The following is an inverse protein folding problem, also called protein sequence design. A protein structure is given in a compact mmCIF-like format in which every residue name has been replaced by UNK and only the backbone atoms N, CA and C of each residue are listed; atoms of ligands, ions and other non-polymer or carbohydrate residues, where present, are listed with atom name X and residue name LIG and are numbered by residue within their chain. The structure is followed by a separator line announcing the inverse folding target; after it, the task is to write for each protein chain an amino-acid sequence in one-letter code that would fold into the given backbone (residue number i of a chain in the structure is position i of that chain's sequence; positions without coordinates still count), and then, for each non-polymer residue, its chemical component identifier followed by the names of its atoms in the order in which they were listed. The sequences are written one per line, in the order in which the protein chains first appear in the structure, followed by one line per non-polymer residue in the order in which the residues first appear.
data_IF_105921794326
#
_entry.id   IF_105921794326
#
_cell.length_a   1.000
_cell.length_b   1.000
_cell.length_c   1.000
_cell.angle_alpha   90.00
_cell.angle_beta   90.00
_cell.angle_gamma   90.00
#
_symmetry.space_group_name_H-M   'P 1'
#
loop_
_entity.id
_entity.type
_entity.pdbx_description
1 polymer ?
#
# COMPACT_ATOMS: atom_id res chain seq x y z
N UNK A 1 92.87 43.78 -51.80
CA UNK A 1 91.60 44.04 -52.87
C UNK A 1 90.29 42.55 -52.75
N UNK A 2 89.31 43.39 -52.82
CA UNK A 2 88.23 42.45 -52.66
C UNK A 2 88.03 41.26 -51.61
N UNK A 3 86.49 41.42 -51.22
CA UNK A 3 86.12 40.19 -50.44
C UNK A 3 85.92 39.25 -51.21
N UNK A 4 85.77 38.06 -49.89
CA UNK A 4 84.58 37.08 -49.92
C UNK A 4 84.14 36.61 -48.91
N UNK A 5 83.50 36.86 -47.92
CA UNK A 5 82.81 36.51 -46.60
C UNK A 5 81.71 35.50 -47.28
N UNK A 6 82.41 34.17 -46.68
CA UNK A 6 81.08 33.09 -46.40
C UNK A 6 80.23 32.83 -44.93
N UNK A 7 79.29 33.39 -44.67
CA UNK A 7 78.27 32.67 -43.54
C UNK A 7 78.15 31.52 -44.03
N UNK A 8 78.42 30.49 -42.53
CA UNK A 8 78.40 29.41 -42.64
C UNK A 8 76.43 29.20 -42.06
N UNK A 9 75.76 28.77 -41.96
CA UNK A 9 74.74 28.53 -41.61
C UNK A 9 74.74 26.60 -40.79
N UNK A 10 74.21 26.94 -39.55
CA UNK A 10 74.33 25.91 -38.63
C UNK A 10 72.82 25.70 -38.73
N UNK A 11 72.02 24.25 -39.14
CA UNK A 11 70.70 24.37 -38.39
C UNK A 11 70.31 24.18 -37.08
N UNK A 12 69.95 24.28 -36.80
CA UNK A 12 69.15 24.60 -35.08
C UNK A 12 67.87 23.18 -35.70
N UNK A 13 68.34 22.44 -34.48
CA UNK A 13 67.49 21.44 -34.76
C UNK A 13 66.41 22.15 -32.95
N UNK A 14 65.57 22.38 -33.07
CA UNK A 14 64.98 22.84 -32.51
C UNK A 14 63.61 21.03 -31.47
N UNK A 15 64.04 21.13 -30.47
CA UNK A 15 63.51 20.30 -30.15
C UNK A 15 62.35 20.09 -29.88
N UNK A 16 61.44 19.08 -30.58
CA UNK A 16 60.04 18.83 -30.98
C UNK A 16 60.01 17.72 -29.51
N UNK A 17 60.45 17.14 -28.74
CA UNK A 17 60.46 16.32 -27.57
C UNK A 17 59.24 16.94 -26.50
N UNK A 18 59.16 18.41 -26.17
CA UNK A 18 58.31 18.90 -25.02
C UNK A 18 56.67 19.67 -25.75
N UNK A 19 56.74 19.26 -26.83
CA UNK A 19 55.47 19.39 -28.02
C UNK A 19 55.08 17.71 -27.29
N UNK A 20 55.43 16.43 -28.05
CA UNK A 20 55.20 15.44 -28.14
C UNK A 20 54.68 15.17 -26.66
N UNK A 21 55.25 15.47 -25.30
CA UNK A 21 54.64 15.16 -23.93
C UNK A 21 53.48 16.03 -23.93
N UNK A 22 53.18 17.59 -23.76
CA UNK A 22 52.41 17.88 -23.55
C UNK A 22 50.97 17.71 -24.36
N UNK A 23 51.19 17.07 -25.62
CA UNK A 23 50.13 16.19 -26.08
C UNK A 23 49.69 14.96 -25.56
N UNK A 24 50.60 14.25 -25.57
CA UNK A 24 50.16 12.99 -24.35
C UNK A 24 49.54 13.16 -22.94
N UNK A 25 50.09 13.84 -22.58
CA UNK A 25 49.28 14.71 -21.59
C UNK A 25 48.20 15.11 -21.66
N UNK A 26 47.68 15.92 -22.81
CA UNK A 26 46.51 15.81 -23.05
C UNK A 26 45.73 15.19 -23.30
N UNK A 27 46.15 14.47 -24.39
CA UNK A 27 45.19 13.27 -24.57
C UNK A 27 44.85 12.22 -23.30
N UNK A 28 45.84 11.64 -22.85
CA UNK A 28 45.66 11.21 -21.40
C UNK A 28 44.37 11.62 -20.28
N UNK A 29 44.71 12.73 -20.69
CA UNK A 29 43.21 13.15 -19.53
C UNK A 29 42.38 13.92 -20.06
N UNK A 30 42.03 14.04 -21.11
CA UNK A 30 40.46 13.36 -22.10
C UNK A 30 39.98 12.16 -22.49
N UNK A 31 41.46 11.51 -21.87
CA UNK A 31 40.53 9.70 -22.22
C UNK A 31 40.50 9.47 -21.19
N UNK A 32 41.01 9.94 -20.03
CA UNK A 32 40.45 9.41 -18.65
C UNK A 32 38.89 10.16 -17.79
N UNK A 33 39.53 11.54 -18.58
CA UNK A 33 37.76 12.60 -18.32
C UNK A 33 36.64 12.00 -19.14
N UNK A 34 36.97 11.50 -20.24
CA UNK A 34 35.63 10.64 -21.18
C UNK A 34 35.47 9.32 -20.39
N UNK A 35 36.12 8.68 -20.21
CA UNK A 35 36.46 7.63 -19.52
C UNK A 35 35.33 7.80 -18.09
N UNK A 36 35.86 8.57 -16.87
CA UNK A 36 35.09 8.84 -16.04
C UNK A 36 32.89 9.44 -16.56
N UNK A 37 33.43 10.04 -17.65
CA UNK A 37 32.22 10.36 -18.02
C UNK A 37 31.29 9.27 -18.72
N UNK A 38 31.75 8.10 -18.89
CA UNK A 38 31.12 7.39 -19.70
C UNK A 38 30.65 5.99 -18.44
N UNK A 39 31.34 6.44 -17.45
CA UNK A 39 30.78 5.39 -15.67
C UNK A 39 29.76 6.71 -15.39
N UNK A 40 29.52 7.51 -15.40
CA UNK A 40 28.56 8.39 -14.87
C UNK A 40 27.08 8.56 -15.47
N UNK A 41 26.81 7.77 -16.48
CA UNK A 41 25.20 7.50 -17.23
C UNK A 41 24.46 6.17 -16.25
N UNK A 42 25.29 5.35 -15.96
CA UNK A 42 24.30 4.40 -15.47
C UNK A 42 23.96 4.43 -14.05
N UNK A 43 24.07 5.74 -13.61
CA UNK A 43 23.03 5.79 -12.58
C UNK A 43 22.37 7.29 -12.84
N UNK A 44 21.66 7.51 -13.71
CA UNK A 44 20.52 8.27 -14.06
C UNK A 44 19.52 7.56 -13.10
N UNK A 45 18.68 8.34 -12.13
CA UNK A 45 17.82 7.60 -11.22
C UNK A 45 16.55 7.37 -12.21
N UNK A 46 16.27 6.11 -11.82
CA UNK A 46 15.26 5.27 -12.51
C UNK A 46 14.15 6.46 -12.59
N UNK A 47 13.13 6.70 -13.28
CA UNK A 47 12.04 7.87 -13.43
C UNK A 47 10.89 6.73 -12.16
N UNK A 48 10.35 7.55 -11.33
CA UNK A 48 9.23 6.49 -10.87
C UNK A 48 8.58 5.84 -11.87
N UNK A 49 8.68 4.46 -12.40
CA UNK A 49 7.48 3.55 -13.38
C UNK A 49 6.35 4.71 -13.52
N UNK A 50 5.72 4.32 -13.98
CA UNK A 50 4.54 4.63 -14.22
C UNK A 50 3.47 3.63 -13.79
N UNK A 51 3.46 3.12 -12.55
CA UNK A 51 2.76 2.19 -11.40
C UNK A 51 2.27 3.84 -10.90
N UNK A 52 0.78 4.51 -11.29
CA UNK A 52 0.03 4.32 -11.08
C UNK A 52 -0.50 2.74 -9.88
N UNK A 53 -0.86 3.25 -8.61
CA UNK A 53 -1.08 1.82 -7.92
C UNK A 53 -1.30 0.66 -7.80
N UNK A 54 -2.09 0.35 -8.86
CA UNK A 54 -2.91 -0.73 -8.97
C UNK A 54 -2.40 -1.99 -9.15
N UNK A 55 -2.26 -3.02 -8.20
CA UNK A 55 -1.49 -4.37 -8.34
C UNK A 55 -2.19 -4.99 -9.78
N UNK A 56 -3.46 -5.15 -9.68
CA UNK A 56 -4.70 -5.60 -10.88
C UNK A 56 -3.42 -5.51 -11.84
N UNK A 57 -2.97 -4.24 -12.77
CA UNK A 57 -2.24 -4.23 -13.87
C UNK A 57 -0.59 -5.11 -13.53
N UNK A 58 -0.33 -5.29 -12.46
CA UNK A 58 1.04 -6.36 -12.29
C UNK A 58 0.84 -7.85 -12.74
N UNK A 59 -0.87 -8.12 -12.39
CA UNK A 59 -1.09 -9.71 -12.67
C UNK A 59 -1.52 -10.11 -14.20
N UNK A 60 -0.81 -10.77 -14.69
CA UNK A 60 -1.48 -11.78 -16.16
C UNK A 60 -2.23 -12.97 -15.84
N UNK A 61 -3.67 -12.81 -15.62
CA UNK A 61 -4.64 -14.02 -15.51
C UNK A 61 -4.15 -14.87 -15.73
N UNK A 62 -3.38 -14.84 -17.63
CA UNK A 62 -3.22 -16.27 -18.26
C UNK A 62 -2.04 -17.31 -17.84
N UNK A 63 -0.91 -16.35 -16.65
CA UNK A 63 -0.10 -16.85 -15.76
C UNK A 63 -0.43 -17.77 -14.56
N UNK A 64 -1.59 -17.22 -14.16
CA UNK A 64 -1.59 -17.52 -13.02
C UNK A 64 -2.53 -19.24 -13.72
N UNK A 65 -1.88 -20.49 -12.80
CA UNK A 65 -2.11 -21.89 -12.67
C UNK A 65 -4.43 -21.95 -12.35
N UNK A 66 -5.24 -22.07 -13.13
CA UNK A 66 -6.55 -22.13 -12.61
C UNK A 66 -6.56 -23.30 -11.43
N UNK A 67 -5.98 -24.06 -11.57
CA UNK A 67 -6.37 -25.26 -10.04
C UNK A 67 -5.81 -24.38 -8.65
N UNK A 68 -4.61 -23.30 -8.79
CA UNK A 68 -4.26 -22.33 -7.51
C UNK A 68 -5.56 -21.61 -6.91
N UNK A 69 -6.03 -20.81 -8.25
CA UNK A 69 -7.58 -20.19 -8.23
C UNK A 69 -8.70 -20.38 -7.74
N UNK A 70 -8.26 -21.89 -7.92
CA UNK A 70 -9.64 -22.85 -7.04
C UNK A 70 -9.66 -23.34 -5.79
N UNK A 71 -8.13 -23.02 -5.55
CA UNK A 71 -8.08 -23.06 -3.90
C UNK A 71 -7.87 -22.10 -3.42
N UNK A 72 -8.29 -20.82 -3.89
CA UNK A 72 -9.52 -19.69 -2.41
C UNK A 72 -10.66 -19.92 -2.80
N UNK A 73 -11.57 -20.87 -3.67
CA UNK A 73 -12.55 -21.75 -3.25
C UNK A 73 -12.14 -23.05 -2.67
N UNK A 74 -12.82 -23.96 -1.97
CA UNK A 74 -12.32 -24.39 -1.12
C UNK A 74 -11.67 -24.21 0.31
N UNK A 75 -11.70 -23.37 0.43
CA UNK A 75 -11.58 -22.57 1.48
C UNK A 75 -10.12 -22.85 1.76
N UNK A 76 -8.88 -23.19 1.23
CA UNK A 76 -7.47 -23.40 1.80
C UNK A 76 -7.02 -22.32 2.86
N UNK A 77 -5.68 -22.30 3.55
CA UNK A 77 -5.54 -21.31 4.38
C UNK A 77 -4.62 -20.20 3.76
N UNK A 78 -5.75 -19.16 4.23
CA UNK A 78 -4.89 -17.96 3.68
C UNK A 78 -3.73 -17.54 3.64
N UNK A 79 -3.14 -18.13 5.02
CA UNK A 79 -1.63 -17.66 5.15
C UNK A 79 -0.07 -18.70 4.14
N UNK A 80 -1.37 -19.99 3.68
CA UNK A 80 -0.51 -20.72 2.71
C UNK A 80 -0.43 -20.56 1.22
N UNK A 81 -2.20 -20.14 1.07
CA UNK A 81 -2.49 -20.14 -0.24
C UNK A 81 -1.53 -19.10 -1.27
N UNK A 82 -0.92 -17.68 -0.38
CA UNK A 82 0.26 -17.10 -1.54
C UNK A 82 1.49 -17.66 -1.27
N UNK A 83 1.88 -18.43 -0.13
CA UNK A 83 3.47 -18.78 -0.01
C UNK A 83 4.13 -19.86 -0.91
N UNK A 84 3.15 -20.63 -1.36
CA UNK A 84 2.85 -21.95 -1.79
C UNK A 84 3.17 -21.61 -3.31
N UNK A 85 2.56 -21.05 -4.04
CA UNK A 85 3.25 -20.55 -5.44
C UNK A 85 3.92 -19.68 -5.18
N UNK A 86 4.38 -18.28 -4.09
CA UNK A 86 6.06 -17.91 -4.08
C UNK A 86 7.57 -18.95 -3.98
N UNK A 87 6.89 -19.95 -3.33
CA UNK A 87 7.99 -20.51 -3.16
C UNK A 87 8.44 -21.48 -4.85
N UNK A 88 7.59 -21.36 -5.30
CA UNK A 88 7.50 -21.85 -6.72
C UNK A 88 7.76 -21.65 -7.85
N UNK A 89 8.07 -19.91 -7.74
CA UNK A 89 8.71 -18.80 -8.45
C UNK A 89 7.27 -18.30 -9.60
N UNK A 90 6.14 -18.42 -8.74
CA UNK A 90 4.82 -18.21 -9.56
C UNK A 90 4.09 -16.93 -8.93
N UNK A 91 5.36 -16.21 -9.34
CA UNK A 91 4.59 -14.06 -8.64
C UNK A 91 3.65 -14.25 -8.72
N UNK A 92 2.82 -13.84 -10.44
CA UNK A 92 1.71 -13.41 -10.56
C UNK A 92 0.35 -14.35 -9.99
N UNK A 93 0.53 -15.92 -9.44
CA UNK A 93 -0.69 -16.46 -8.77
C UNK A 93 0.01 -16.43 -7.24
N UNK A 94 0.95 -16.20 -6.96
CA UNK A 94 1.02 -15.82 -5.28
C UNK A 94 0.69 -14.18 -5.52
N UNK A 95 0.52 -13.25 -6.04
CA UNK A 95 0.43 -12.11 -6.00
C UNK A 95 -0.94 -11.80 -6.24
N UNK A 96 -1.56 -12.71 -6.95
CA UNK A 96 -3.61 -12.92 -7.05
C UNK A 96 -4.06 -13.87 -6.01
N UNK A 97 -3.26 -14.61 -5.45
CA UNK A 97 -3.91 -15.21 -4.10
C UNK A 97 -3.67 -14.41 -2.70
N UNK A 98 -2.60 -13.49 -3.11
CA UNK A 98 -2.72 -12.19 -1.96
C UNK A 98 -3.96 -11.61 -2.03
N UNK A 99 -3.90 -11.18 -3.02
CA UNK A 99 -5.27 -9.97 -3.77
C UNK A 99 -6.60 -10.39 -3.13
N UNK A 100 -6.97 -11.36 -3.89
CA UNK A 100 -8.36 -11.96 -3.75
C UNK A 100 -8.72 -13.41 -2.94
N UNK A 101 -7.67 -13.63 -2.21
CA UNK A 101 -7.80 -14.24 -0.54
C UNK A 101 -8.66 -13.81 -0.02
N UNK A 102 -9.01 -14.37 1.01
CA UNK A 102 -9.65 -14.06 2.79
C UNK A 102 -8.88 -12.45 3.25
N UNK A 103 -9.48 -11.73 3.51
CA UNK A 103 -9.09 -10.27 4.35
C UNK A 103 -7.97 -11.15 5.50
N UNK A 104 -7.12 -10.32 5.17
CA UNK A 104 -5.90 -10.17 6.69
C UNK A 104 -5.75 -9.32 7.54
N UNK A 105 -4.60 -8.99 8.79
CA UNK A 105 -4.62 -8.01 9.03
C UNK A 105 -3.85 -6.90 8.23
N UNK A 106 -3.93 -6.04 8.34
CA UNK A 106 -3.03 -5.27 7.62
C UNK A 106 -1.37 -5.37 7.78
N UNK A 107 -0.83 -5.44 8.88
CA UNK A 107 0.20 -6.21 9.68
C UNK A 107 0.95 -7.26 8.75
N UNK A 108 0.11 -8.49 8.23
CA UNK A 108 0.23 -9.47 7.65
C UNK A 108 -0.14 -9.07 6.12
N UNK A 109 -0.46 -8.38 5.42
CA UNK A 109 -0.74 -7.40 4.46
C UNK A 109 0.56 -7.24 4.11
N UNK A 110 0.96 -6.39 4.58
CA UNK A 110 1.98 -5.24 4.57
C UNK A 110 3.49 -6.71 4.58
N UNK A 111 3.25 -7.28 5.38
CA UNK A 111 4.74 -8.29 5.32
C UNK A 111 4.45 -9.11 4.22
N UNK A 112 3.19 -9.75 3.50
CA UNK A 112 3.46 -10.51 2.74
C UNK A 112 3.79 -9.80 1.09
N UNK A 113 2.89 -8.51 1.02
CA UNK A 113 3.68 -7.22 0.06
C UNK A 113 5.10 -7.07 0.00
N UNK A 114 5.58 -6.98 1.29
CA UNK A 114 7.34 -7.00 1.17
C UNK A 114 7.84 -8.03 0.82
N UNK A 115 7.58 -9.30 1.53
CA UNK A 115 7.85 -10.68 0.38
C UNK A 115 8.11 -11.05 -0.69
N UNK A 116 6.76 -10.50 -1.34
CA UNK A 116 6.71 -10.58 -2.91
C UNK A 116 7.38 -9.55 -3.15
N UNK A 117 7.59 -8.54 -3.44
CA UNK A 117 8.65 -7.53 -3.76
C UNK A 117 10.14 -7.90 -3.67
N UNK A 118 10.63 -8.52 -2.21
CA UNK A 118 11.32 -9.22 -1.86
C UNK A 118 12.11 -10.40 -3.10
N UNK A 119 11.45 -11.49 -3.24
CA UNK A 119 11.30 -12.12 -4.33
C UNK A 119 11.32 -12.18 -5.67
N UNK A 120 10.44 -10.94 -5.63
CA UNK A 120 10.59 -10.72 -6.99
C UNK A 120 12.13 -9.36 -7.57
N UNK A 121 12.24 -8.50 -6.65
CA UNK A 121 13.42 -7.47 -6.61
C UNK A 121 14.13 -7.77 -8.22
N UNK A 122 14.90 -8.91 -7.92
CA UNK A 122 15.99 -9.44 -9.25
C UNK A 122 15.36 -9.57 -10.67
N UNK A 123 14.29 -10.31 -10.68
CA UNK A 123 13.84 -10.96 -11.81
C UNK A 123 12.89 -9.70 -12.66
N UNK A 124 11.86 -9.13 -12.02
CA UNK A 124 10.47 -8.14 -11.87
C UNK A 124 10.98 -6.89 -11.21
N UNK A 125 11.70 -5.94 -11.43
CA UNK A 125 11.81 -4.74 -10.61
C UNK A 125 10.76 -3.61 -10.48
N UNK A 126 10.35 -3.94 -11.62
CA UNK A 126 8.68 -3.34 -11.38
C UNK A 126 7.52 -3.77 -10.58
N UNK A 127 7.34 -5.05 -10.40
CA UNK A 127 6.33 -5.67 -10.02
C UNK A 127 6.82 -5.17 -7.99
N UNK A 128 7.91 -6.07 -8.04
CA UNK A 128 8.39 -5.24 -6.86
C UNK A 128 8.86 -4.07 -6.61
N UNK A 129 8.14 -2.97 -7.28
CA UNK A 129 8.11 -1.60 -7.09
C UNK A 129 6.37 -1.47 -6.86
N UNK A 130 5.90 -2.21 -7.48
CA UNK A 130 4.47 -1.76 -7.55
C UNK A 130 4.25 -2.91 -5.98
N UNK A 131 4.89 -3.77 -5.87
CA UNK A 131 4.22 -4.57 -4.23
C UNK A 131 4.63 -3.96 -2.78
N UNK A 132 5.79 -3.16 -2.99
CA UNK A 132 6.40 -1.99 -2.27
C UNK A 132 5.47 -0.38 -2.71
N UNK A 133 5.04 0.11 -3.26
CA UNK A 133 4.03 0.90 -3.07
C UNK A 133 2.60 0.67 -2.55
N UNK A 134 1.65 -0.46 -2.97
CA UNK A 134 0.96 -0.89 -2.14
C UNK A 134 1.26 -1.51 -0.55
N UNK A 135 2.47 -1.62 -0.22
CA UNK A 135 3.14 -1.73 0.88
C UNK A 135 2.67 -0.60 1.55
N UNK A 136 3.30 0.54 1.01
CA UNK A 136 3.31 1.52 1.89
C UNK A 136 1.93 2.16 1.59
N UNK A 137 1.00 2.13 0.80
CA UNK A 137 -0.47 2.55 0.91
C UNK A 137 -1.45 1.75 2.29
N UNK A 138 -1.47 0.33 1.92
CA UNK A 138 -1.22 -0.41 3.30
C UNK A 138 -0.97 0.79 4.57
N UNK A 139 0.32 0.43 4.53
CA UNK A 139 1.21 1.37 6.01
C UNK A 139 0.46 3.03 6.35
N UNK A 140 0.49 3.30 5.12
CA UNK A 140 -0.17 4.82 5.38
C UNK A 140 -1.25 4.93 6.09
N UNK A 141 -2.64 4.29 5.69
CA UNK A 141 -3.90 4.02 5.97
C UNK A 141 -4.41 2.94 6.65
N UNK A 142 -3.77 2.10 6.92
CA UNK A 142 -3.64 1.09 8.25
C UNK A 142 -3.75 1.77 9.45
N UNK A 143 -5.51 1.26 10.08
CA UNK A 143 -6.28 1.48 11.28
C UNK A 143 -4.97 0.59 12.08
N UNK A 144 -4.47 -0.13 12.21
CA UNK A 144 -3.85 -1.21 13.01
C UNK A 144 -2.43 -0.62 13.32
N UNK A 145 -1.97 -0.34 12.47
CA UNK A 145 -0.59 0.10 13.22
C UNK A 145 -0.34 1.51 13.61
N UNK A 146 0.59 1.45 15.26
CA UNK A 146 0.71 2.15 15.59
C UNK A 146 1.13 3.38 14.84
N UNK A 147 1.66 4.58 15.43
CA UNK A 147 2.70 5.64 14.44
C UNK A 147 3.97 4.68 14.84
N UNK A 148 4.55 4.18 15.50
CA UNK A 148 5.90 3.58 15.82
C UNK A 148 6.47 2.72 14.49
N UNK A 149 5.00 1.85 14.15
CA UNK A 149 4.88 0.48 13.30
C UNK A 149 4.93 1.05 12.11
N UNK A 150 4.27 1.90 11.55
CA UNK A 150 4.01 2.94 11.21
C UNK A 150 5.51 3.39 10.60
N UNK A 151 6.06 3.91 11.10
CA UNK A 151 7.67 4.91 10.74
C UNK A 151 8.41 3.51 10.71
N UNK A 152 8.63 2.66 11.42
CA UNK A 152 9.17 1.58 11.45
C UNK A 152 9.26 1.38 9.56
N UNK A 153 8.33 0.56 9.56
CA UNK A 153 8.01 0.28 8.32
C UNK A 153 7.93 1.24 6.88
N UNK A 154 7.54 2.00 7.02
CA UNK A 154 8.08 3.12 5.97
C UNK A 154 9.54 3.37 5.69
N UNK A 155 10.63 3.49 6.66
CA UNK A 155 11.51 3.28 6.48
C UNK A 155 11.74 2.05 6.11
N UNK A 156 11.41 0.89 6.40
CA UNK A 156 12.15 -0.60 5.65
C UNK A 156 11.39 -0.45 4.10
N UNK A 157 10.49 -0.32 3.73
CA UNK A 157 10.04 0.18 2.28
C UNK A 157 11.00 0.85 1.85
N UNK A 158 11.08 2.33 2.60
CA UNK A 158 12.17 3.31 1.24
C UNK A 158 13.28 2.39 1.50
N UNK A 159 14.19 1.64 2.43
CA UNK A 159 15.58 0.79 1.90
C UNK A 159 14.92 0.19 0.97
N UNK A 160 14.34 -0.97 0.63
CA UNK A 160 13.94 -1.85 0.00
C UNK A 160 13.35 -1.25 -1.43
N UNK A 161 12.76 -0.05 -1.86
CA UNK A 161 12.93 1.15 -2.79
C UNK A 161 14.14 1.66 -3.37
N UNK A 162 15.36 1.84 -2.22
CA UNK A 162 16.96 2.45 -2.34
C UNK A 162 17.37 1.10 -3.26
N UNK A 163 17.34 -0.23 -2.60
CA UNK A 163 17.83 -1.26 -3.44
C UNK A 163 17.19 -1.53 -4.83
N UNK A 164 16.32 -1.68 -5.01
CA UNK A 164 15.53 -1.52 -6.38
C UNK A 164 16.05 -0.06 -7.39
N UNK A 165 17.16 0.90 -6.56
CA UNK A 165 17.46 1.78 -7.17
C UNK A 165 16.35 3.12 -7.65
N UNK A 166 15.16 2.98 -6.58
CA UNK A 166 14.41 4.05 -6.58
C UNK A 166 14.73 5.26 -5.75
N UNK A 167 15.52 5.67 -6.05
CA UNK A 167 15.93 6.67 -4.44
C UNK A 167 14.97 7.84 -4.43
N UNK A 168 14.02 8.19 -5.48
CA UNK A 168 12.73 8.94 -5.45
C UNK A 168 11.76 8.91 -4.44
N UNK A 169 11.47 7.52 -4.63
CA UNK A 169 10.78 6.69 -3.93
C UNK A 169 10.86 6.21 -2.84
N UNK A 170 12.23 6.15 -2.39
CA UNK A 170 12.13 5.46 -1.20
C UNK A 170 12.49 6.95 -0.02
N UNK A 171 12.80 8.13 -1.13
CA UNK A 171 12.85 9.51 -0.12
C UNK A 171 11.51 10.13 0.04
N UNK A 172 10.55 9.99 -0.48
CA UNK A 172 9.25 9.76 -0.43
C UNK A 172 8.79 8.75 0.69
N UNK A 173 8.65 7.84 0.99
CA UNK A 173 8.48 6.82 2.10
C UNK A 173 9.35 7.16 3.44
N UNK A 174 10.81 8.12 3.54
CA UNK A 174 11.46 8.46 4.63
C UNK A 174 10.43 9.90 4.70
N UNK A 175 10.18 10.44 4.13
CA UNK A 175 9.33 11.76 4.39
C UNK A 175 8.31 11.69 5.34
N UNK A 176 7.28 10.69 4.80
CA UNK A 176 6.48 10.21 5.41
C UNK A 176 6.70 9.53 7.06
N UNK A 177 7.65 8.57 7.30
CA UNK A 177 8.23 8.64 8.43
C UNK A 177 9.05 9.83 8.87
N UNK A 178 9.64 10.45 8.43
CA UNK A 178 10.04 11.78 9.32
C UNK A 178 8.71 12.70 9.36
N UNK A 179 7.64 12.86 8.74
CA UNK A 179 6.25 13.77 9.91
C UNK A 179 5.67 12.64 11.27
N UNK A 180 5.84 11.65 11.18
CA UNK A 180 5.44 11.23 12.21
C UNK A 180 6.42 11.18 13.55
N UNK A 181 7.74 11.22 12.72
CA UNK A 181 8.47 11.89 13.88
C UNK A 181 8.84 13.31 14.12
N UNK A 182 7.97 14.09 13.13
CA UNK A 182 7.92 15.63 13.94
C UNK A 182 6.60 15.67 14.62
N UNK A 183 5.67 15.32 14.52
CA UNK A 183 4.25 15.30 15.47
C UNK A 183 3.24 14.22 15.48
N UNK A 184 4.30 13.19 15.50
CA UNK A 184 3.17 12.20 16.31
C UNK A 184 3.10 12.40 17.90
N UNK A 185 2.23 12.52 18.46
CA UNK A 185 1.72 13.12 20.05
C UNK A 185 2.03 11.62 20.84
N UNK A 186 2.28 10.56 20.26
CA UNK A 186 2.45 9.06 20.94
C UNK A 186 3.78 8.63 21.19
N UNK A 187 4.51 9.41 20.43
CA UNK A 187 5.67 9.00 20.23
C UNK A 187 6.82 9.38 21.56
N UNK A 188 7.42 8.39 22.03
CA UNK A 188 8.19 9.46 23.39
C UNK A 188 9.34 10.09 22.39
N UNK A 189 9.80 11.07 22.69
CA UNK A 189 10.94 12.29 22.08
C UNK A 189 12.27 11.63 21.78
N UNK A 190 12.51 10.61 22.76
CA UNK A 190 13.77 9.40 22.52
C UNK A 190 13.54 8.89 21.23
N UNK A 191 12.42 8.04 21.05
CA UNK A 191 12.70 7.54 19.99
C UNK A 191 11.94 8.37 18.87
N UNK A 192 12.05 9.52 19.08
CA UNK A 192 11.40 10.40 17.24
C UNK A 192 13.00 10.84 17.30
N UNK A 193 13.34 11.11 17.96
CA UNK A 193 15.38 11.36 17.70
C UNK A 193 16.01 10.58 17.01
N UNK A 194 15.99 9.23 17.55
CA UNK A 194 16.52 7.85 17.32
C UNK A 194 16.04 8.14 15.15
N UNK A 195 14.71 7.81 15.49
CA UNK A 195 14.61 7.82 14.17
C UNK A 195 14.98 9.17 13.08
N UNK A 196 14.57 10.01 13.48
CA UNK A 196 14.82 11.45 12.45
C UNK A 196 16.79 10.94 12.54
N UNK A 197 17.73 10.34 13.59
CA UNK A 197 19.15 10.09 12.89
C UNK A 197 19.30 9.13 12.58
N UNK A 198 18.33 8.34 12.23
CA UNK A 198 17.99 7.25 11.37
C UNK A 198 18.18 7.62 9.76
N UNK A 199 16.93 8.35 9.42
CA UNK A 199 16.21 8.95 8.27
C UNK A 199 17.45 9.87 7.74
N UNK A 200 17.96 10.85 8.36
CA UNK A 200 19.48 11.77 8.34
C UNK A 200 20.49 10.86 7.32
N UNK A 201 20.83 9.31 8.27
CA UNK A 201 21.80 8.56 7.89
C UNK A 201 20.86 7.81 6.19
N UNK A 202 19.94 7.79 6.38
CA UNK A 202 19.15 7.13 4.95
C UNK A 202 19.46 7.81 3.92
N UNK A 203 18.63 9.50 4.35
CA UNK A 203 18.89 10.82 3.05
C UNK A 203 20.24 11.01 2.51
N UNK A 204 21.21 10.98 3.58
CA UNK A 204 22.64 10.69 2.91
C UNK A 204 23.35 9.55 2.26
N UNK A 205 22.47 8.63 2.58
CA UNK A 205 23.40 7.74 1.08
C UNK A 205 22.48 7.74 0.06
N UNK A 206 21.26 8.31 -0.25
CA UNK A 206 20.66 8.62 -1.57
C UNK A 206 21.01 10.41 -2.22
N UNK A 207 22.28 10.43 -1.20
CA UNK A 207 22.50 12.31 -1.95
C UNK A 207 21.94 13.48 -1.38
N UNK A 208 20.41 12.96 -0.57
CA UNK A 208 19.54 14.27 -0.07
C UNK A 208 20.06 15.15 0.74
N UNK A 209 21.37 15.42 0.53
CA UNK A 209 22.52 16.26 1.74
C UNK A 209 21.12 17.37 2.81
N UNK A 210 20.42 18.47 2.20
CA UNK A 210 19.83 19.20 2.70
C UNK A 210 18.51 18.46 3.67
N UNK A 211 17.72 17.32 3.00
CA UNK A 211 16.92 16.69 4.25
C UNK A 211 17.40 15.97 5.46
N UNK A 212 19.04 15.06 4.86
CA UNK A 212 19.38 14.51 5.66
C UNK A 212 20.51 15.30 6.96
N UNK A 213 20.98 16.97 6.57
CA UNK A 213 21.40 17.82 7.63
C UNK A 213 19.95 18.23 8.44
N UNK A 214 18.73 18.45 8.07
CA UNK A 214 17.73 18.95 8.79
C UNK A 214 17.17 17.63 9.38
N UNK A 215 17.42 16.74 9.17
CA UNK A 215 16.71 15.52 9.81
C UNK A 215 17.70 15.73 11.01
N UNK A 216 19.00 15.82 10.91
CA UNK A 216 20.30 15.59 12.26
C UNK A 216 20.03 17.23 12.94
N UNK A 217 19.32 18.13 12.87
CA UNK A 217 19.35 19.37 13.39
C UNK A 217 17.72 19.35 14.64
N UNK A 218 16.73 18.23 13.65
CA UNK A 218 15.23 17.83 14.04
C UNK A 218 15.22 17.02 15.36
N UNK A 219 16.39 16.09 15.03
CA UNK A 219 16.94 15.45 15.94
C UNK A 219 17.43 15.96 17.98
N UNK A 220 18.08 16.58 17.69
CA UNK A 220 18.21 17.44 18.99
C UNK A 220 17.40 18.16 19.39
N UNK A 221 16.25 18.59 18.54
CA UNK A 221 15.74 19.72 19.14
C UNK A 221 14.33 18.74 19.66
N UNK A 222 13.90 17.54 18.96
CA UNK A 222 12.79 16.89 19.43
C UNK A 222 13.35 15.88 20.48
N UNK A 223 14.48 15.71 20.80
CA UNK A 223 14.97 14.91 22.04
C UNK A 223 14.54 15.54 23.13
N UNK A 224 14.63 17.18 22.96
CA UNK A 224 14.75 17.93 24.27
C UNK A 224 13.00 18.45 25.18
N UNK A 225 11.95 17.78 24.28
CA UNK A 225 10.61 17.87 24.23
C UNK A 225 10.02 16.71 25.51
N UNK A 226 9.49 17.55 26.15
CA UNK A 226 9.19 16.59 27.46
C UNK A 226 7.56 16.39 27.42
N UNK A 227 7.16 15.38 27.56
CA UNK A 227 5.51 14.63 27.31
C UNK A 227 5.23 13.61 26.38
N UNK A 228 4.59 12.97 26.59
CA UNK A 228 3.71 11.98 25.53
C UNK A 228 2.32 12.22 25.51
N UNK A 229 1.61 12.42 24.75
CA UNK A 229 0.33 12.36 24.85
C UNK A 229 -0.37 11.01 24.57
N UNK A 230 -1.11 10.58 25.67
CA UNK A 230 -1.23 9.20 25.75
C UNK A 230 -2.72 8.93 24.84
N UNK A 231 -2.64 9.22 23.70
CA UNK A 231 -3.79 8.93 22.09
C UNK A 231 -3.98 7.30 22.24
N UNK A 232 -4.80 7.46 22.79
CA UNK A 232 -5.90 5.49 22.69
C UNK A 232 -5.61 5.63 21.39
N UNK A 233 -4.88 4.23 21.15
CA UNK A 233 -4.78 3.68 19.95
C UNK A 233 -6.18 3.07 19.23
N UNK A 234 -6.67 3.32 18.09
CA UNK A 234 -7.92 2.78 17.24
C UNK A 234 -8.06 1.33 17.45
N UNK A 235 -9.43 1.05 18.56
CA UNK A 235 -9.72 -0.29 19.09
C UNK A 235 -10.01 -0.81 17.52
N UNK A 236 -9.87 -1.81 17.95
CA UNK A 236 -9.72 -3.26 17.00
C UNK A 236 -10.72 -4.00 17.58
N UNK A 237 -12.16 -3.83 16.76
CA UNK A 237 -13.21 -4.56 17.01
C UNK A 237 -13.06 -6.01 16.82
N UNK A 238 -13.49 -7.02 17.61
CA UNK A 238 -13.14 -8.51 17.82
C UNK A 238 -14.10 -9.25 16.57
N UNK A 239 -13.27 -9.42 15.84
CA UNK A 239 -14.41 -9.96 14.74
C UNK A 239 -14.98 -11.30 13.95
N UNK A 240 -14.12 -12.12 15.45
CA UNK A 240 -14.55 -13.31 15.65
C UNK A 240 -16.19 -13.66 16.15
N UNK A 241 -16.86 -12.86 16.45
CA UNK A 241 -18.23 -13.06 17.34
C UNK A 241 -19.39 -12.71 15.53
N UNK A 242 -19.25 -13.55 14.73
CA UNK A 242 -20.27 -13.84 13.45
C UNK A 242 -21.03 -14.73 13.98
N UNK A 243 -22.73 -14.07 13.67
CA UNK A 243 -23.69 -14.79 14.17
C UNK A 243 -23.86 -16.34 13.28
N UNK A 244 -24.30 -17.59 14.12
CA UNK A 244 -24.21 -18.74 13.60
C UNK A 244 -25.23 -18.56 11.91
N UNK A 245 -24.52 -19.44 11.27
CA UNK A 245 -24.79 -19.16 9.50
C UNK A 245 -25.59 -20.86 9.78
N UNK A 246 -26.77 -20.21 8.80
CA UNK A 246 -28.26 -21.57 9.00
C UNK A 246 -27.80 -22.83 8.00
N UNK A 247 -28.03 -23.96 8.65
CA UNK A 247 -27.70 -25.00 8.17
C UNK A 247 -27.84 -25.34 6.97
N UNK A 248 -28.54 -24.70 5.62
CA UNK A 248 -28.56 -24.00 4.40
C UNK A 248 -27.51 -23.90 3.90
N UNK A 249 -27.21 -22.11 4.38
CA UNK A 249 -25.88 -21.73 4.06
C UNK A 249 -24.72 -22.50 4.00
N UNK A 250 -24.33 -23.36 5.31
CA UNK A 250 -23.29 -24.27 5.38
C UNK A 250 -22.99 -25.12 4.66
N UNK A 251 -24.42 -25.71 4.20
CA UNK A 251 -24.65 -26.96 3.02
C UNK A 251 -24.05 -26.47 1.76
N UNK A 252 -24.79 -25.40 1.22
CA UNK A 252 -23.68 -24.68 0.18
C UNK A 252 -22.61 -24.33 -0.03
N UNK A 253 -22.21 -23.83 1.32
CA UNK A 253 -20.48 -23.49 1.62
C UNK A 253 -20.15 -24.81 1.47
N UNK A 254 -20.38 -26.09 2.03
CA UNK A 254 -19.88 -27.24 1.52
C UNK A 254 -20.13 -27.80 0.35
N UNK A 255 -20.75 -27.83 -0.52
CA UNK A 255 -21.04 -28.12 -1.56
C UNK A 255 -20.12 -27.42 -2.24
N UNK A 256 -19.82 -25.59 -2.59
CA UNK A 256 -18.77 -25.45 -3.42
C UNK A 256 -17.52 -25.93 -3.02
N UNK A 257 -17.25 -25.98 -1.87
CA UNK A 257 -15.63 -26.71 -1.36
C UNK A 257 -15.09 -27.54 -2.67
N UNK A 258 -16.54 -28.95 -1.97
CA UNK A 258 -15.90 -30.00 -2.81
C UNK A 258 -15.92 -29.78 -4.04
N UNK A 259 -16.93 -29.07 -4.72
CA UNK A 259 -17.06 -28.61 -5.98
C UNK A 259 -15.65 -28.04 -6.86
N UNK A 260 -15.10 -27.59 -5.87
CA UNK A 260 -13.71 -26.31 -5.86
C UNK A 260 -12.29 -27.28 -6.30
N UNK A 261 -12.77 -28.16 -5.25
CA UNK A 261 -11.86 -29.82 -5.14
C UNK A 261 -11.70 -30.78 -6.60
N UNK A 262 -13.15 -30.66 -6.77
CA UNK A 262 -13.37 -31.44 -7.77
C UNK A 262 -13.20 -30.99 -9.08
N UNK A 263 -13.05 -29.62 -9.34
CA UNK A 263 -12.50 -28.94 -10.89
C UNK A 263 -11.15 -28.88 -10.60
N UNK A 264 -10.57 -28.58 -9.55
CA UNK A 264 -8.93 -28.17 -9.16
C UNK A 264 -8.49 -29.28 -9.65
N UNK A 265 -9.00 -31.21 -9.25
CA UNK A 265 -8.80 -32.69 -9.86
C UNK A 265 -8.74 -32.16 -11.16
N UNK A 266 -10.46 -31.82 -12.20
CA UNK A 266 -10.57 -32.65 -13.03
C UNK A 266 -9.76 -31.69 -14.27
N UNK A 267 -9.08 -30.55 -13.71
CA UNK A 267 -7.93 -29.70 -14.88
C UNK A 267 -7.13 -30.48 -14.66
N UNK A 268 -6.34 -31.19 -14.13
CA UNK A 268 -4.89 -32.27 -14.09
C UNK A 268 -5.51 -33.31 -15.05
N UNK A 269 -6.84 -33.78 -15.07
CA UNK A 269 -7.40 -34.88 -16.35
C UNK A 269 -7.68 -33.69 -17.13
N UNK A 270 -8.00 -33.16 -17.58
CA UNK A 270 -8.62 -32.38 -18.81
C UNK A 270 -10.00 -32.64 -18.74
N UNK A 271 -10.95 -33.37 -17.95
CA UNK A 271 -12.12 -33.83 -17.49
C UNK A 271 -12.85 -32.22 -17.28
N UNK A 272 -12.56 -31.07 -17.98
CA UNK A 272 -13.05 -29.33 -17.43
C UNK A 272 -14.47 -29.22 -17.15
N UNK A 273 -15.30 -29.47 -18.21
CA UNK A 273 -16.45 -28.68 -18.20
C UNK A 273 -17.47 -29.12 -17.36
N UNK A 274 -17.78 -30.54 -16.92
CA UNK A 274 -18.93 -31.00 -16.28
C UNK A 274 -18.36 -30.41 -14.66
N UNK A 275 -16.93 -30.13 -14.22
CA UNK A 275 -16.88 -29.90 -12.79
C UNK A 275 -16.89 -28.53 -12.91
N UNK A 276 -16.68 -27.74 -13.48
CA UNK A 276 -16.70 -26.41 -13.94
C UNK A 276 -18.35 -25.90 -13.64
N UNK A 277 -19.32 -26.79 -14.26
CA UNK A 277 -20.60 -26.57 -13.99
C UNK A 277 -20.91 -26.53 -12.69
N UNK A 278 -20.91 -27.58 -12.23
CA UNK A 278 -20.98 -27.93 -10.90
C UNK A 278 -20.65 -27.00 -9.98
N UNK A 279 -19.30 -26.48 -9.82
CA UNK A 279 -18.66 -25.56 -9.18
C UNK A 279 -20.11 -24.44 -9.44
N UNK A 280 -19.98 -23.96 -10.88
CA UNK A 280 -20.90 -22.41 -10.93
C UNK A 280 -22.41 -22.93 -10.33
N UNK A 281 -22.53 -23.44 -10.42
CA UNK A 281 -23.85 -23.96 -9.94
C UNK A 281 -23.86 -24.11 -8.45
N UNK A 282 -22.89 -24.30 -7.44
CA UNK A 282 -22.72 -24.81 -6.13
C UNK A 282 -22.67 -22.68 -5.80
N UNK A 283 -21.17 -22.11 -6.57
CA UNK A 283 -21.06 -20.64 -6.16
C UNK A 283 -22.64 -20.04 -6.21
N UNK A 284 -23.42 -20.40 -7.43
CA UNK A 284 -24.66 -19.30 -7.78
C UNK A 284 -25.78 -19.68 -6.09
N UNK A 285 -25.41 -20.83 -5.97
CA UNK A 285 -26.50 -20.97 -4.70
C UNK A 285 -25.78 -20.79 -3.64
N UNK A 286 -24.70 -21.09 -2.99
CA UNK A 286 -24.66 -20.15 -2.02
C UNK A 286 -24.37 -18.59 -1.74
N UNK A 287 -24.23 -17.72 -2.86
CA UNK A 287 -24.02 -16.31 -3.18
C UNK A 287 -25.70 -15.83 -2.85
N UNK A 288 -26.56 -16.60 -3.73
CA UNK A 288 -28.18 -16.34 -2.98
C UNK A 288 -28.11 -16.32 -1.40
N UNK A 289 -27.81 -17.16 -1.12
CA UNK A 289 -28.18 -17.58 0.38
C UNK A 289 -27.35 -16.74 1.61
N UNK A 290 -26.49 -16.20 0.97
CA UNK A 290 -25.13 -15.33 1.85
C UNK A 290 -25.93 -14.18 1.51
N UNK A 291 -26.31 -13.27 -0.05
CA UNK A 291 -26.38 -12.50 -0.10
C UNK A 291 -27.67 -12.04 1.00
N UNK A 292 -29.04 -12.98 0.97
CA UNK A 292 -30.15 -13.08 1.66
C UNK A 292 -29.69 -12.64 3.35
N UNK A 293 -28.86 -13.94 3.29
CA UNK A 293 -28.70 -14.03 5.41
C UNK A 293 -27.73 -12.65 5.61
N UNK A 294 -26.57 -11.98 4.51
CA UNK A 294 -25.83 -10.94 5.37
C UNK A 294 -27.13 -9.92 4.92
N UNK A 295 -28.06 -9.83 4.08
CA UNK A 295 -28.94 -8.70 4.28
C UNK A 295 -29.52 -8.82 5.51
N UNK A 296 -30.34 -9.98 6.02
CA UNK A 296 -31.48 -9.74 7.12
C UNK A 296 -30.49 -9.64 8.22
N UNK A 297 -29.35 -10.25 8.67
CA UNK A 297 -28.19 -9.99 9.69
C UNK A 297 -28.16 -8.50 10.02
N UNK A 298 -27.72 -7.76 8.85
CA UNK A 298 -27.59 -6.24 9.05
C UNK A 298 -28.73 -5.49 9.42
N UNK A 299 -30.32 -6.12 9.13
CA UNK A 299 -31.39 -5.65 9.87
C UNK A 299 -31.83 -6.03 11.42
N UNK A 300 -30.63 -6.67 11.91
CA UNK A 300 -31.16 -7.06 13.20
C UNK A 300 -30.59 -6.04 14.14
N UNK A 301 -30.02 -4.97 13.94
CA UNK A 301 -29.45 -4.00 14.89
C UNK A 301 -28.41 -4.66 15.98
N UNK A 302 -27.69 -5.81 15.44
CA UNK A 302 -26.78 -5.99 16.02
C UNK A 302 -25.28 -5.06 16.84
N UNK A 303 -24.43 -5.50 17.93
CA UNK A 303 -23.23 -4.79 18.22
C UNK A 303 -22.24 -4.32 17.20
N UNK A 304 -21.63 -3.29 17.33
CA UNK A 304 -21.00 -3.20 16.21
C UNK A 304 -19.52 -4.33 15.91
N UNK A 305 -19.26 -4.72 16.68
CA UNK A 305 -18.40 -6.06 16.86
C UNK A 305 -18.33 -6.87 15.92
N UNK A 306 -19.93 -6.99 16.27
CA UNK A 306 -20.86 -8.50 15.07
C UNK A 306 -21.17 -7.77 13.72
N UNK A 307 -21.13 -6.16 13.83
CA UNK A 307 -21.74 -6.13 12.56
C UNK A 307 -20.66 -5.73 11.62
N UNK A 308 -19.14 -5.66 12.16
CA UNK A 308 -17.67 -5.78 11.58
C UNK A 308 -17.85 -7.06 11.33
N UNK A 309 -17.59 -8.15 11.93
CA UNK A 309 -17.95 -9.59 11.66
C UNK A 309 -18.52 -10.23 10.18
N UNK A 310 -19.24 -9.58 10.16
CA UNK A 310 -20.66 -9.84 9.49
C UNK A 310 -19.79 -9.26 7.94
N UNK A 311 -19.83 -7.96 7.71
CA UNK A 311 -19.04 -7.16 6.76
C UNK A 311 -17.43 -7.36 6.44
N UNK A 312 -16.85 -8.06 7.42
CA UNK A 312 -16.29 -8.38 6.93
C UNK A 312 -16.24 -10.04 6.33
N UNK A 313 -17.11 -11.06 7.00
CA UNK A 313 -17.67 -11.92 5.99
C UNK A 313 -17.94 -11.59 4.82
N UNK A 314 -18.56 -10.41 4.78
CA UNK A 314 -19.25 -10.42 3.40
C UNK A 314 -18.03 -9.87 2.11
N UNK A 315 -17.26 -8.75 2.86
CA UNK A 315 -15.89 -8.89 2.11
C UNK A 315 -15.29 -10.04 1.04
N UNK A 316 -15.01 -10.86 2.37
CA UNK A 316 -14.44 -12.33 1.83
C UNK A 316 -15.44 -13.00 0.75
N UNK A 317 -16.47 -12.69 0.58
CA UNK A 317 -17.42 -13.41 -0.51
C UNK A 317 -17.56 -12.37 -1.49
N UNK A 318 -17.33 -11.34 -1.52
CA UNK A 318 -17.16 -10.71 -2.46
C UNK A 318 -15.74 -10.59 -3.54
N UNK A 319 -14.49 -10.73 -2.55
CA UNK A 319 -13.18 -11.04 -3.26
C UNK A 319 -13.49 -12.31 -3.90
N UNK A 320 -14.02 -13.41 -3.72
CA UNK A 320 -14.08 -14.36 -4.28
C UNK A 320 -15.06 -14.41 -5.69
N UNK A 321 -16.23 -13.21 -5.52
CA UNK A 321 -17.05 -13.37 -6.82
C UNK A 321 -16.16 -11.89 -8.15
N UNK A 322 -15.14 -11.08 -7.34
CA UNK A 322 -14.35 -10.37 -8.16
C UNK A 322 -12.85 -11.51 -8.68
N UNK A 323 -12.28 -11.81 -7.97
CA UNK A 323 -11.61 -12.95 -8.77
C UNK A 323 -12.37 -13.84 -10.01
N UNK A 324 -13.02 -14.34 -9.80
CA UNK A 324 -13.75 -14.71 -11.09
C UNK A 324 -14.22 -13.96 -11.96
N UNK A 325 -15.07 -12.51 -11.87
CA UNK A 325 -14.95 -11.54 -12.27
C UNK A 325 -13.81 -10.91 -13.12
N UNK A 326 -12.17 -11.27 -12.49
CA UNK A 326 -11.40 -11.01 -13.14
C UNK A 326 -10.75 -12.26 -14.12
N UNK A 327 -11.78 -13.11 -14.12
CA UNK A 327 -11.35 -14.46 -15.16
C UNK A 327 -10.07 -15.25 -14.27
N UNK A 328 -9.64 -15.41 -13.01
CA UNK A 328 -8.81 -15.94 -12.58
C UNK A 328 -9.90 -17.14 -11.71
N UNK A 329 -9.31 -18.36 -12.30
CA UNK A 329 -9.99 -19.39 -12.43
C UNK A 329 -10.81 -20.35 -14.21
N UNK A 330 -10.05 -19.00 -14.54
CA UNK A 330 -10.38 -19.36 -15.94
C UNK A 330 -11.72 -18.93 -16.67
N UNK A 331 -11.93 -19.46 -18.03
CA UNK A 331 -13.02 -18.76 -19.16
C UNK A 331 -14.38 -18.92 -18.82
N UNK A 332 -14.85 -19.91 -17.55
CA UNK A 332 -15.95 -20.98 -17.19
C UNK A 332 -17.13 -20.04 -16.47
N UNK A 333 -16.55 -18.46 -16.26
CA UNK A 333 -17.33 -18.01 -15.19
C UNK A 333 -17.79 -16.50 -16.18
N UNK A 334 -18.30 -16.65 -17.11
CA UNK A 334 -18.97 -15.15 -18.11
C UNK A 334 -19.26 -14.20 -16.89
N UNK A 335 -20.46 -14.97 -16.60
CA UNK A 335 -21.34 -14.22 -15.99
C UNK A 335 -21.30 -13.69 -14.54
N UNK A 336 -19.72 -13.79 -13.74
CA UNK A 336 -19.16 -12.88 -13.43
C UNK A 336 -18.36 -11.60 -13.96
N UNK A 337 -17.80 -11.84 -14.90
CA UNK A 337 -16.79 -10.98 -15.80
C UNK A 337 -18.23 -10.25 -16.35
N UNK A 338 -19.17 -10.32 -16.56
CA UNK A 338 -20.15 -9.24 -17.01
C UNK A 338 -20.58 -8.39 -15.67
N UNK A 339 -20.17 -8.55 -14.66
CA UNK A 339 -21.08 -7.82 -13.26
C UNK A 339 -19.74 -7.72 -12.65
N UNK A 340 -18.51 -7.38 -13.15
CA UNK A 340 -17.26 -7.04 -12.92
C UNK A 340 -17.38 -5.39 -12.11
N UNK A 341 -18.45 -4.30 -12.25
CA UNK A 341 -18.28 -2.89 -12.13
C UNK A 341 -19.08 -3.28 -10.74
N UNK A 342 -20.07 -4.36 -11.10
CA UNK A 342 -21.03 -4.16 -9.45
C UNK A 342 -20.35 -4.83 -8.62
N UNK A 343 -19.41 -5.59 -8.71
CA UNK A 343 -18.65 -6.46 -7.64
C UNK A 343 -17.76 -5.16 -7.00
N UNK A 344 -17.11 -4.82 -8.11
CA UNK A 344 -16.10 -3.38 -7.28
C UNK A 344 -16.69 -2.45 -6.47
N UNK A 345 -17.99 -2.24 -6.87
CA UNK A 345 -19.13 -1.37 -6.16
C UNK A 345 -19.20 -1.76 -5.04
N UNK A 346 -19.42 -3.12 -5.04
CA UNK A 346 -20.17 -3.71 -3.50
C UNK A 346 -19.18 -4.09 -2.53
N UNK A 347 -17.98 -3.89 -3.44
CA UNK A 347 -16.69 -4.05 -2.09
C UNK A 347 -16.36 -2.95 -1.66
N UNK A 348 -16.56 -1.54 -2.37
CA UNK A 348 -16.21 -0.12 -2.02
C UNK A 348 -17.39 -0.34 -0.69
N UNK A 349 -18.64 -0.65 -0.96
CA UNK A 349 -19.25 0.13 -0.05
C UNK A 349 -19.57 -0.75 1.08
N UNK A 350 -19.33 -1.97 1.40
CA UNK A 350 -18.61 -2.88 2.67
C UNK A 350 -17.03 -2.48 2.80
N UNK A 351 -16.13 -2.31 2.68
CA UNK A 351 -15.03 -1.38 2.89
C UNK A 351 -15.58 -0.08 3.68
N UNK A 352 -16.22 0.75 3.10
CA UNK A 352 -17.02 2.07 3.86
C UNK A 352 -17.46 1.85 4.93
N UNK A 353 -18.27 0.48 4.62
CA UNK A 353 -19.43 0.60 6.17
C UNK A 353 -18.80 0.06 7.15
N UNK A 354 -18.01 -0.86 6.59
CA UNK A 354 -16.93 -1.59 7.76
C UNK A 354 -15.74 -0.40 8.53
N UNK A 355 -15.38 0.16 7.96
CA UNK A 355 -14.90 1.78 8.13
C UNK A 355 -15.47 2.42 8.88
N UNK A 356 -16.56 2.68 8.58
CA UNK A 356 -17.77 3.52 9.67
C UNK A 356 -18.04 2.69 10.84
N UNK A 357 -18.67 1.75 10.72
CA UNK A 357 -18.40 1.21 12.15
C UNK A 357 -17.70 0.56 13.06
N UNK A 358 -16.45 0.73 12.54
CA UNK A 358 -14.79 0.48 13.27
C UNK A 358 -14.61 2.05 13.82
N UNK A 359 -14.97 3.21 13.33
CA UNK A 359 -14.69 4.70 13.70
C UNK A 359 -16.03 4.77 14.69
N UNK A 360 -16.97 4.58 14.88
CA UNK A 360 -18.03 4.73 15.18
C UNK A 360 -18.20 3.71 16.83
N UNK A 361 -16.98 2.82 17.09
CA UNK A 361 -16.84 1.99 18.10
C UNK A 361 -15.74 3.15 18.65
N UNK A 362 -15.11 2.93 17.84
CA UNK A 362 -13.62 4.05 18.34
C UNK A 362 -14.01 5.34 19.06
N UNK A 363 -15.27 5.72 18.77
CA UNK A 363 -15.67 7.12 19.17
C UNK A 363 -16.36 6.87 20.48
N UNK A 364 -17.06 5.81 20.43
CA UNK A 364 -18.18 5.50 21.91
C UNK A 364 -16.98 5.38 23.19
N UNK A 365 -16.12 4.26 22.73
CA UNK A 365 -15.13 3.88 24.11
C UNK A 365 -14.42 4.92 24.66
N UNK A 366 -13.87 6.11 23.43
CA UNK A 366 -12.91 7.08 24.31
C UNK A 366 -14.10 8.14 24.96
N UNK A 367 -15.30 8.08 24.02
CA UNK A 367 -16.37 8.84 25.36
C UNK A 367 -16.46 8.24 26.70
N UNK A 368 -16.20 7.10 26.74
CA UNK A 368 -16.90 6.35 28.21
C UNK A 368 -14.97 6.67 28.85
N UNK A 369 -13.99 5.77 28.38
CA UNK A 369 -12.96 6.13 29.64
C UNK A 369 -12.12 6.73 29.64
N UNK A 370 -12.67 7.86 30.16
CA UNK A 370 -12.41 9.30 30.39
C UNK A 370 -11.38 10.23 29.50
N UNK A 371 -11.48 9.79 28.22
CA UNK A 371 -10.26 10.32 27.14
C UNK A 371 -10.44 11.37 27.07
N UNK A 372 -9.30 12.47 27.23
CA UNK A 372 -9.02 14.09 27.66
C UNK A 372 -9.86 14.76 26.57
N UNK A 373 -10.89 15.71 26.64
CA UNK A 373 -11.61 16.62 25.80
C UNK A 373 -10.79 16.85 24.47
N UNK A 374 -9.60 16.80 23.91
CA UNK A 374 -8.66 17.09 22.80
C UNK A 374 -8.66 15.77 21.64
N UNK A 375 -8.88 14.36 22.60
CA UNK A 375 -8.89 12.77 22.15
C UNK A 375 -10.53 13.06 22.12
N UNK A 376 -11.25 13.04 22.17
CA UNK A 376 -12.92 13.24 21.83
C UNK A 376 -13.05 13.91 20.84
N UNK A 377 -12.67 15.65 20.70
CA UNK A 377 -12.68 16.52 19.81
C UNK A 377 -11.95 16.01 18.62
N UNK A 378 -10.77 15.33 18.42
CA UNK A 378 -10.37 14.84 17.16
C UNK A 378 -10.73 13.34 16.84
N UNK A 379 -11.61 12.73 17.58
CA UNK A 379 -12.36 11.41 16.67
C UNK A 379 -13.67 11.73 16.04
N UNK A 380 -14.26 12.77 17.30
CA UNK A 380 -15.32 13.06 16.82
C UNK A 380 -15.44 13.73 15.59
N UNK A 381 -14.97 14.93 15.45
CA UNK A 381 -14.13 15.14 14.03
C UNK A 381 -13.74 14.28 12.85
N UNK A 382 -12.80 13.37 13.43
CA UNK A 382 -12.21 12.40 12.23
C UNK A 382 -14.04 11.43 11.46
N UNK A 383 -14.96 11.13 12.15
CA UNK A 383 -16.11 10.45 12.12
C UNK A 383 -16.83 11.32 10.92
N UNK A 384 -17.12 12.83 11.39
CA UNK A 384 -17.66 14.09 10.82
C UNK A 384 -17.15 13.61 9.27
N UNK A 385 -15.61 13.91 8.81
CA UNK A 385 -14.63 13.54 8.01
C UNK A 385 -15.60 12.53 7.13
N UNK A 386 -15.15 11.34 7.60
CA UNK A 386 -15.96 10.04 6.56
C UNK A 386 -17.34 10.19 6.48
N UNK A 387 -18.06 10.69 7.19
CA UNK A 387 -19.13 10.90 6.57
C UNK A 387 -19.65 11.23 5.68
N UNK A 388 -19.14 13.02 5.91
CA UNK A 388 -19.44 13.84 4.76
C UNK A 388 -18.93 12.84 3.02
N UNK A 389 -17.91 12.60 3.61
CA UNK A 389 -17.04 11.51 2.21
C UNK A 389 -17.99 10.72 1.69
N UNK A 390 -18.55 10.17 2.32
CA UNK A 390 -19.46 9.13 1.74
C UNK A 390 -20.55 9.22 1.65
N UNK A 391 -21.20 10.24 1.85
CA UNK A 391 -22.52 10.90 1.81
C UNK A 391 -22.37 12.67 1.68
N UNK A 392 -22.59 13.01 0.60
CA UNK A 392 -22.43 14.39 0.22
C UNK A 392 -23.17 15.22 1.15
N UNK A 393 -24.72 14.64 1.11
CA UNK A 393 -26.16 15.24 0.96
C UNK A 393 -26.26 15.27 2.74
N UNK A 394 -25.67 14.45 3.75
CA UNK A 394 -25.21 14.21 4.99
C UNK A 394 -25.22 15.91 5.29
N UNK A 395 -26.43 16.17 5.94
CA UNK A 395 -26.14 17.64 6.64
C UNK A 395 -25.14 18.05 7.82
N UNK A 396 -23.93 18.70 7.52
CA UNK A 396 -22.91 18.61 8.10
C UNK A 396 -23.46 19.38 9.31
N UNK A 397 -24.25 20.14 9.98
CA UNK A 397 -24.88 21.17 10.84
C UNK A 397 -25.66 19.93 11.95
N UNK A 398 -26.12 19.05 11.04
CA UNK A 398 -26.68 18.10 12.18
C UNK A 398 -26.32 17.14 12.41
N UNK A 399 -25.04 17.00 11.90
CA UNK A 399 -23.80 15.68 12.20
C UNK A 399 -23.18 15.68 13.53
N UNK A 400 -23.04 17.60 13.49
CA UNK A 400 -22.61 18.49 14.76
C UNK A 400 -23.08 18.20 15.57
N UNK A 401 -24.33 18.84 15.36
CA UNK A 401 -25.81 19.30 16.09
C UNK A 401 -25.95 18.09 17.29
N UNK A 402 -25.51 16.46 16.78
CA UNK A 402 -25.58 15.12 17.27
C UNK A 402 -24.35 15.04 18.36
N UNK A 403 -23.60 15.55 17.79
CA UNK A 403 -22.50 15.71 18.81
C UNK A 403 -21.94 17.13 19.49
N UNK A 404 -23.29 17.98 19.65
CA UNK A 404 -23.36 19.10 20.66
C UNK A 404 -23.59 18.88 22.37
N UNK A 405 -24.32 17.68 22.59
CA UNK A 405 -24.46 18.05 23.95
C UNK A 405 -23.12 17.73 24.84
N UNK A 406 -22.25 17.52 24.04
CA UNK A 406 -20.93 17.26 25.03
C UNK A 406 -20.09 18.25 24.77
N UNK A 407 -19.75 19.30 24.31
CA UNK A 407 -19.06 20.52 23.49
C UNK A 407 -19.16 21.33 23.47
N UNK A 408 -20.03 22.65 23.57
CA UNK A 408 -20.62 23.73 23.01
C UNK A 408 -19.74 24.23 22.41
N UNK A 409 -18.39 25.09 23.70
CA UNK A 409 -17.70 26.26 23.11
C UNK A 409 -16.33 25.63 22.31
N UNK A 410 -16.47 24.88 21.55
CA UNK A 410 -14.88 24.70 21.08
C UNK A 410 -15.10 24.22 19.52
N UNK A 411 -16.16 23.80 19.34
CA UNK A 411 -16.55 23.26 17.62
C UNK A 411 -15.97 24.64 16.47
N UNK A 412 -15.88 25.81 17.04
CA UNK A 412 -15.19 26.42 15.99
C UNK A 412 -13.64 26.30 16.07
N UNK A 413 -12.99 26.04 17.61
CA UNK A 413 -11.72 25.91 17.37
C UNK A 413 -10.75 24.68 16.70
N UNK A 414 -11.85 23.29 16.54
CA UNK A 414 -11.94 22.19 15.96
C UNK A 414 -12.00 22.65 14.87
N UNK A 415 -12.71 23.31 14.07
CA UNK A 415 -12.73 23.74 12.83
C UNK A 415 -11.19 24.63 11.85
N UNK A 416 -10.36 25.48 12.99
CA UNK A 416 -10.02 25.64 12.08
C UNK A 416 -8.58 24.65 12.41
N UNK A 417 -8.72 23.88 13.76
CA UNK A 417 -7.46 22.49 13.27
C UNK A 417 -7.52 22.11 12.10
N UNK A 418 -8.88 21.61 11.47
CA UNK A 418 -9.07 20.56 11.19
C UNK A 418 -8.54 21.27 9.56
N UNK A 419 -8.71 22.09 9.28
CA UNK A 419 -8.21 23.11 8.25
C UNK A 419 -6.50 22.99 7.78
N UNK A 420 -6.15 23.04 8.98
CA UNK A 420 -4.70 23.16 9.08
C UNK A 420 -4.06 21.71 9.37
N UNK A 421 -4.52 20.88 9.91
CA UNK A 421 -4.53 19.18 9.62
C UNK A 421 -4.64 18.28 8.22
N UNK A 422 -6.03 18.89 7.43
CA UNK A 422 -6.38 18.88 5.80
C UNK A 422 -5.25 18.96 5.06
N UNK A 423 -4.48 20.17 5.46
CA UNK A 423 -3.52 20.63 4.03
C UNK A 423 -2.04 19.62 4.84
N UNK A 424 -1.69 19.06 5.78
CA UNK A 424 -0.71 18.12 6.11
C UNK A 424 -0.85 16.85 6.47
N UNK A 425 -1.64 16.70 7.18
CA UNK A 425 -1.84 14.58 7.71
C UNK A 425 -2.62 13.59 6.90
N UNK A 426 -3.00 14.28 5.85
CA UNK A 426 -4.09 13.40 5.13
C UNK A 426 -4.68 13.99 3.69
N UNK A 427 -4.05 14.22 2.61
CA UNK A 427 -4.51 14.07 1.41
C UNK A 427 -5.24 12.71 1.26
N UNK A 428 -6.26 12.51 1.40
CA UNK A 428 -7.29 11.29 0.92
C UNK A 428 -6.24 11.24 -0.61
N UNK A 429 -5.66 10.65 -1.21
CA UNK A 429 -5.51 10.10 -2.34
C UNK A 429 -6.52 10.56 -3.19
N UNK A 430 -6.51 11.22 -4.19
CA UNK A 430 -7.24 11.54 -5.37
C UNK A 430 -8.03 10.53 -6.30
N UNK A 431 -7.11 8.95 -6.22
CA UNK A 431 -7.33 7.85 -6.82
C UNK A 431 -8.86 7.49 -5.94
N UNK A 432 -8.93 7.45 -4.84
CA UNK A 432 -10.86 6.89 -4.98
C UNK A 432 -12.05 7.94 -5.46
N UNK A 433 -11.63 8.87 -6.68
CA UNK A 433 -12.46 9.11 -7.60
C UNK A 433 -11.98 8.67 -8.67
N UNK A 434 -12.80 7.28 -9.78
CA UNK A 434 -12.47 6.44 -10.26
C UNK A 434 -12.74 8.18 -11.74
N UNK A 435 -10.97 7.94 -12.13
CA UNK A 435 -11.08 8.86 -13.41
C UNK A 435 -12.08 8.51 -14.89
N UNK A 436 -13.44 9.13 -15.07
CA UNK A 436 -13.99 9.54 -15.95
C UNK A 436 -12.97 11.01 -16.29
N UNK A 437 -12.72 10.85 -17.98
CA UNK A 437 -11.65 11.92 -19.04
C UNK A 437 -13.01 12.86 -18.16
N UNK A 438 -12.90 14.00 -17.79
CA UNK A 438 -13.39 15.54 -18.28
C UNK A 438 -12.15 15.34 -20.16
N UNK A 439 -13.03 16.32 -21.00
CA UNK A 439 -12.13 16.65 -22.42
C UNK A 439 -11.56 18.11 -21.98
N UNK A 440 -10.36 18.08 -22.52
CA UNK A 440 -9.90 19.51 -22.63
C UNK A 440 -10.12 20.84 -22.46
#
# INVERSE_FOLDING_TARGET
MADTLRVSTTPTTGSRWPKAIAIAMVAALLVTAAGGAWLLPTRQPRARPDIQGNLLSVIDPLQIPPQLALLVLADYPADQMWQDPLRREQWDAALAMWLFGPVRSDRASIDALIKLAEAQAMSNPDDAAACLLAAADVTRLSPELSDRERAEVLLAIGKNMESLGLSAAAVTEWRQASVIAHYSPTLPAMYRATLLQNLATQYRRVGARTLAERARQNSTQVGSASGILAIPERILLDTKNLPEEPPELQAARARRREAAQVAALALEQGGVEAAYAVLRDALSAEGLLHRTWITDQMKQGHPREVQAALLLYHINWVQHERMLAWGIGGKYFPTWAERREQIERSLSEAWDALEVVRMDQSVREQLQERATLAQRDWWATRLVQIRLLRDPSTNAASLIESMRPNNADRAGEAILRLDQIQGRYWRVPREYIGTQTLPE
#
